data_IF_343968883446
#
_entry.id   IF_343968883446
#
_cell.length_a   1.000
_cell.length_b   1.000
_cell.length_c   1.000
_cell.angle_alpha   90.00
_cell.angle_beta   90.00
_cell.angle_gamma   90.00
#
_symmetry.space_group_name_H-M   'P 1'
#
loop_
_entity.id
_entity.type
_entity.pdbx_description
1 polymer ?
#
# COMPACT_ATOMS: atom_id res chain seq x y z
N UNK A 1 -7.14 -11.90 -7.08
CA UNK A 1 -7.49 -12.52 -5.81
C UNK A 1 -7.36 -11.28 -4.67
N UNK A 2 -8.67 -11.85 -3.68
CA UNK A 2 -8.76 -11.09 -2.36
C UNK A 2 -7.72 -11.24 -1.89
N UNK A 3 -7.08 -12.22 -1.61
CA UNK A 3 -5.80 -12.18 -0.68
C UNK A 3 -4.66 -11.59 -1.57
N UNK A 4 -4.56 -11.78 -2.50
CA UNK A 4 -3.23 -10.65 -3.37
C UNK A 4 -3.29 -9.41 -2.92
N UNK A 5 -4.46 -8.73 -2.72
CA UNK A 5 -5.01 -7.49 -2.51
C UNK A 5 -4.77 -7.10 -0.98
N UNK A 6 -5.24 -7.77 -0.33
CA UNK A 6 -5.07 -7.62 1.19
C UNK A 6 -3.59 -7.55 1.52
N UNK A 7 -2.87 -8.34 1.27
CA UNK A 7 -1.39 -8.61 1.47
C UNK A 7 -0.63 -7.11 0.83
N UNK A 8 -1.32 -6.61 -0.70
CA UNK A 8 -0.58 -5.56 -0.68
C UNK A 8 -0.84 -3.83 -0.04
N UNK A 9 -2.26 -4.13 0.68
CA UNK A 9 -2.52 -3.23 1.50
C UNK A 9 -1.54 -3.47 2.99
N UNK A 10 -1.69 -4.20 3.13
CA UNK A 10 -0.71 -4.02 4.69
C UNK A 10 0.85 -4.18 3.92
N UNK A 11 1.36 -4.70 3.02
CA UNK A 11 2.37 -4.01 2.84
C UNK A 11 2.88 -2.70 2.91
N UNK A 12 1.78 -1.98 1.74
CA UNK A 12 2.19 -0.63 1.61
C UNK A 12 1.48 -0.04 2.91
N UNK A 13 1.07 -0.13 3.48
CA UNK A 13 0.46 0.57 4.76
C UNK A 13 1.54 0.52 5.88
N UNK A 14 2.30 -0.79 6.02
CA UNK A 14 3.80 -0.89 6.43
C UNK A 14 4.59 -0.06 6.23
N UNK A 15 5.15 -0.68 4.85
CA UNK A 15 6.30 0.60 4.09
C UNK A 15 6.01 2.24 4.14
N UNK A 16 4.39 2.58 3.86
CA UNK A 16 3.99 3.81 3.93
C UNK A 16 4.19 4.85 5.61
N UNK A 17 4.14 4.03 6.57
CA UNK A 17 4.31 4.44 7.85
C UNK A 17 5.79 4.63 7.79
N UNK A 18 6.36 3.52 7.90
CA UNK A 18 8.08 3.39 7.57
C UNK A 18 8.53 4.86 7.06
N UNK A 19 8.57 4.73 6.11
CA UNK A 19 8.67 5.66 4.92
C UNK A 19 8.58 7.50 5.67
N UNK A 20 7.45 7.23 5.88
CA UNK A 20 7.00 8.34 6.76
C UNK A 20 7.44 8.86 7.82
N UNK A 21 7.94 8.13 8.50
CA UNK A 21 8.86 8.03 9.83
C UNK A 21 9.95 8.73 9.67
N UNK A 22 10.71 8.16 8.41
CA UNK A 22 12.14 8.48 7.95
C UNK A 22 11.99 9.75 7.00
N UNK A 23 10.77 10.72 6.95
CA UNK A 23 10.90 11.67 6.01
C UNK A 23 10.76 11.43 4.35
N UNK A 24 10.66 9.92 3.92
CA UNK A 24 10.79 9.67 2.43
C UNK A 24 9.96 10.05 2.18
N UNK A 25 9.18 11.33 1.52
CA UNK A 25 8.01 11.32 0.39
C UNK A 25 7.69 10.71 -0.15
N UNK A 26 8.89 10.38 -1.39
CA UNK A 26 8.41 9.27 -2.42
C UNK A 26 8.23 7.99 -2.48
N UNK A 27 8.76 7.79 -1.28
CA UNK A 27 8.49 6.29 -0.89
C UNK A 27 6.99 6.42 0.23
N UNK A 28 6.49 7.54 0.77
CA UNK A 28 5.09 7.31 1.22
C UNK A 28 4.16 7.81 -0.18
N UNK A 29 4.73 8.09 -1.18
CA UNK A 29 3.87 8.23 -2.45
C UNK A 29 3.70 6.94 -3.34
N UNK A 30 4.68 6.11 -3.57
CA UNK A 30 4.90 5.21 -3.88
C UNK A 30 3.28 3.97 -2.69
N UNK A 31 3.71 4.07 -1.84
CA UNK A 31 2.97 3.30 -0.39
C UNK A 31 1.29 3.33 -0.76
N UNK A 32 1.16 4.75 -0.71
CA UNK A 32 -0.32 5.32 -0.94
C UNK A 32 -0.68 4.56 -2.52
N UNK A 33 0.07 4.55 -3.27
CA UNK A 33 -0.49 4.00 -4.98
C UNK A 33 -0.67 2.14 -4.81
N UNK A 34 0.24 1.78 -3.61
CA UNK A 34 0.26 0.82 -3.67
C UNK A 34 -1.31 0.11 -3.06
N UNK A 35 -1.10 0.96 -1.86
CA UNK A 35 -2.45 0.46 -0.68
C UNK A 35 -4.12 1.14 -1.83
N UNK A 36 -3.79 1.71 -2.79
CA UNK A 36 -4.85 1.65 -3.88
C UNK A 36 -5.47 0.90 -4.71
N UNK A 37 -4.02 0.34 -5.18
CA UNK A 37 -4.03 -0.85 -6.17
C UNK A 37 -4.30 -2.17 -5.16
N UNK A 38 -4.14 -2.09 -4.11
CA UNK A 38 -4.70 -3.66 -3.21
C UNK A 38 -5.83 -3.18 -2.88
N UNK A 39 -6.78 -2.14 -2.93
CA UNK A 39 -7.80 -1.85 -2.44
C UNK A 39 -8.72 -2.53 -3.79
N UNK A 40 -8.36 -1.42 -4.94
CA UNK A 40 -8.95 -1.93 -6.11
C UNK A 40 -9.16 -3.21 -6.55
N UNK A 41 -8.17 -4.30 -6.17
CA UNK A 41 -7.83 -5.14 -6.67
C UNK A 41 -8.76 -6.04 -5.75
N UNK A 42 -9.43 -5.88 -4.46
CA UNK A 42 -9.90 -6.82 -3.60
C UNK A 42 -11.66 -6.01 -3.76
N UNK A 43 -11.76 -4.60 -4.15
CA UNK A 43 -13.03 -4.41 -4.40
C UNK A 43 -13.58 -4.98 -6.34
N UNK A 44 -13.05 -5.64 -7.19
CA UNK A 44 -12.92 -5.77 -8.34
C UNK A 44 -12.63 -7.15 -8.05
N UNK A 45 -12.28 -7.93 -7.49
CA UNK A 45 -12.47 -9.51 -7.37
C UNK A 45 -13.39 -10.09 -6.48
#
# INVERSE_FOLDING_TARGET
MKIIGIICMIIGLTFGILHAINGNAFGVLTSVIALICGLVTVLTN
#
